data_IF_701153838042
#
_entry.id   IF_701153838042
#
_cell.length_a   1.000
_cell.length_b   1.000
_cell.length_c   1.000
_cell.angle_alpha   90.00
_cell.angle_beta   90.00
_cell.angle_gamma   90.00
#
_symmetry.space_group_name_H-M   'P 1'
#
loop_
_entity.id
_entity.type
_entity.pdbx_description
1 polymer ?
#
# COMPACT_ATOMS: atom_id res chain seq x y z
N UNK A 1 40.56 -32.02 3.06
CA UNK A 1 40.56 -30.96 5.10
C UNK A 1 40.72 -30.13 4.84
N UNK A 2 42.04 -28.72 4.90
CA UNK A 2 41.76 -27.66 4.70
C UNK A 2 41.27 -26.88 3.24
N UNK A 3 41.13 -27.43 2.40
CA UNK A 3 40.14 -26.39 0.92
C UNK A 3 38.57 -27.03 1.14
N UNK A 4 38.04 -27.88 1.73
CA UNK A 4 36.89 -27.89 1.68
C UNK A 4 36.32 -26.77 2.59
N UNK A 5 36.89 -27.27 4.35
CA UNK A 5 37.06 -25.90 4.97
C UNK A 5 36.71 -23.98 4.23
N UNK A 6 37.54 -24.38 3.57
CA UNK A 6 37.35 -22.59 2.69
C UNK A 6 36.42 -22.60 2.41
N UNK A 7 35.50 -23.98 1.39
CA UNK A 7 35.20 -23.41 0.41
C UNK A 7 33.39 -23.29 1.34
N UNK A 8 33.10 -24.30 2.09
CA UNK A 8 32.22 -23.76 3.28
C UNK A 8 31.81 -22.81 3.78
N UNK A 9 33.12 -22.12 4.15
CA UNK A 9 33.29 -20.74 4.83
C UNK A 9 32.55 -19.58 3.38
N UNK A 10 33.41 -19.73 1.81
CA UNK A 10 32.97 -18.45 1.18
C UNK A 10 31.40 -19.05 0.98
N UNK A 11 30.49 -20.32 1.06
CA UNK A 11 29.19 -20.23 0.72
C UNK A 11 28.48 -19.74 2.39
N UNK A 12 28.78 -20.10 3.18
CA UNK A 12 27.97 -19.09 4.36
C UNK A 12 27.66 -17.51 3.90
N UNK A 13 29.28 -16.92 3.81
CA UNK A 13 29.39 -15.55 3.50
C UNK A 13 28.37 -15.11 2.46
N UNK A 14 28.75 -15.72 1.54
CA UNK A 14 27.88 -15.76 0.05
C UNK A 14 26.34 -15.63 0.68
N UNK A 15 25.72 -16.90 0.66
CA UNK A 15 23.90 -16.51 1.53
C UNK A 15 24.08 -15.83 2.28
N UNK A 16 24.91 -14.94 3.38
CA UNK A 16 24.69 -13.96 3.85
C UNK A 16 24.82 -12.51 3.53
N UNK A 17 24.94 -12.41 2.45
CA UNK A 17 24.88 -11.07 1.38
C UNK A 17 23.61 -10.95 0.74
N UNK A 18 23.11 -12.41 0.28
CA UNK A 18 21.88 -12.57 -0.33
C UNK A 18 20.69 -12.23 0.03
N UNK A 19 20.86 -12.17 1.50
CA UNK A 19 18.83 -11.53 2.32
C UNK A 19 18.92 -10.31 2.69
N UNK A 20 19.47 -8.97 1.83
CA UNK A 20 19.36 -8.12 2.39
C UNK A 20 17.92 -7.51 1.45
N UNK A 21 16.96 -8.23 1.86
CA UNK A 21 15.99 -7.01 1.41
C UNK A 21 14.94 -6.21 2.56
N UNK A 22 14.84 -5.19 1.76
CA UNK A 22 14.12 -3.83 3.05
C UNK A 22 13.06 -4.24 3.01
N UNK A 23 12.61 -4.09 4.49
CA UNK A 23 11.49 -3.91 4.72
C UNK A 23 11.15 -2.20 4.79
N UNK A 24 9.64 -1.61 4.01
CA UNK A 24 9.27 -0.83 4.22
C UNK A 24 7.25 -1.00 4.62
N UNK A 25 7.05 -0.13 5.52
CA UNK A 25 5.55 -0.35 5.80
C UNK A 25 5.29 0.71 4.26
N UNK A 26 4.13 0.42 4.06
CA UNK A 26 3.14 1.15 2.78
C UNK A 26 2.17 1.55 4.03
N UNK A 27 1.26 2.76 3.84
CA UNK A 27 0.00 3.03 4.55
C UNK A 27 -0.94 2.85 3.56
N UNK A 28 -2.21 2.86 3.82
CA UNK A 28 -3.45 2.61 2.92
C UNK A 28 -4.17 3.35 3.15
N UNK A 29 -4.77 4.60 3.34
CA UNK A 29 -5.63 5.39 3.99
C UNK A 29 -6.94 6.22 3.20
N UNK A 30 -7.69 7.37 3.55
CA UNK A 30 -8.78 7.69 2.54
C UNK A 30 -10.16 7.39 2.78
N UNK A 31 -11.10 7.29 2.02
CA UNK A 31 -12.28 7.27 2.05
C UNK A 31 -12.86 5.98 1.20
N UNK A 32 -14.02 5.46 1.76
CA UNK A 32 -14.72 4.62 0.89
C UNK A 32 -16.52 4.51 1.20
N UNK A 33 -17.22 3.87 0.20
CA UNK A 33 -18.53 4.02 0.99
C UNK A 33 -18.34 2.53 1.76
N UNK A 34 -19.36 2.61 2.77
CA UNK A 34 -19.66 1.38 3.80
C UNK A 34 -20.26 0.24 2.71
N UNK A 35 -19.63 -0.94 3.10
CA UNK A 35 -20.02 -2.23 2.51
C UNK A 35 -18.83 -2.09 1.06
N UNK A 36 -17.79 -1.67 0.78
CA UNK A 36 -16.96 -1.30 -0.29
C UNK A 36 -16.00 -2.55 0.15
N UNK A 37 -15.01 -3.06 -0.42
CA UNK A 37 -13.58 -3.91 -0.17
C UNK A 37 -13.01 -3.22 -0.96
N UNK A 38 -11.65 -2.91 -0.16
CA UNK A 38 -10.30 -2.60 -0.77
C UNK A 38 -9.05 -3.25 -0.65
N UNK A 39 -8.82 -3.54 -1.98
CA UNK A 39 -7.46 -4.91 -1.90
C UNK A 39 -6.46 -3.90 -2.89
N UNK A 40 -5.43 -4.02 -2.04
CA UNK A 40 -3.89 -3.62 -2.90
C UNK A 40 -3.16 -5.14 -2.43
N UNK A 41 -2.63 -5.25 -3.96
CA UNK A 41 -2.52 -6.46 -4.18
C UNK A 41 -0.60 -5.85 -5.06
N UNK A 42 0.48 -6.65 -4.98
CA UNK A 42 1.75 -6.88 -5.36
C UNK A 42 1.47 -8.23 -5.84
N UNK A 43 2.04 -8.02 -7.47
CA UNK A 43 2.13 -8.97 -8.47
C UNK A 43 0.95 -9.41 -8.08
N UNK A 44 1.16 -11.27 -7.31
CA UNK A 44 0.31 -12.00 -7.03
C UNK A 44 -0.50 -11.80 -5.77
N UNK A 45 0.42 -11.46 -4.22
CA UNK A 45 -0.21 -10.93 -3.36
C UNK A 45 -0.71 -10.11 -2.76
N UNK A 46 -1.69 -10.67 -1.66
CA UNK A 46 -2.35 -9.39 -0.90
C UNK A 46 -1.62 -8.66 -0.09
N UNK A 47 -0.94 -7.62 0.04
CA UNK A 47 -0.45 -6.72 0.88
C UNK A 47 -1.75 -6.09 1.95
N UNK A 48 -2.99 -5.84 1.47
CA UNK A 48 -3.96 -5.72 2.58
C UNK A 48 -5.30 -5.95 1.71
N UNK A 49 -6.34 -6.25 2.56
CA UNK A 49 -7.96 -6.97 1.99
C UNK A 49 -8.82 -6.51 3.27
N UNK A 50 -9.47 -5.51 2.84
CA UNK A 50 -10.61 -5.13 4.42
C UNK A 50 -11.78 -4.76 3.40
N UNK A 51 -12.89 -4.55 4.25
CA UNK A 51 -14.18 -3.76 4.19
C UNK A 51 -14.52 -2.74 4.93
N UNK A 52 -14.86 -1.77 4.19
CA UNK A 52 -15.50 -0.19 5.09
C UNK A 52 -16.70 -0.62 5.58
N UNK A 53 -16.25 -0.76 7.22
CA UNK A 53 -17.52 -1.12 7.60
C UNK A 53 -17.87 0.40 9.08
N UNK A 54 -16.95 0.88 9.56
CA UNK A 54 -16.91 1.59 10.32
C UNK A 54 -16.95 2.89 10.00
N UNK A 55 -17.29 3.87 11.16
CA UNK A 55 -17.36 5.32 11.20
C UNK A 55 -17.84 6.04 9.85
N UNK A 56 -18.94 5.62 9.50
CA UNK A 56 -19.71 5.66 8.24
C UNK A 56 -20.35 7.44 8.76
N UNK A 57 -20.28 7.76 7.78
CA UNK A 57 -20.80 9.53 7.87
C UNK A 57 -22.37 9.19 7.38
N UNK A 58 -23.47 10.43 7.51
CA UNK A 58 -24.56 10.77 6.91
C UNK A 58 -25.20 10.17 5.26
N UNK A 59 -23.98 10.04 4.25
CA UNK A 59 -24.11 9.67 3.49
C UNK A 59 -23.20 8.06 3.02
N UNK A 60 -23.18 6.94 4.19
CA UNK A 60 -22.36 6.25 4.31
C UNK A 60 -20.73 6.19 3.50
N UNK A 61 -20.19 6.99 3.68
CA UNK A 61 -18.86 7.10 3.53
C UNK A 61 -18.03 6.97 4.66
N UNK A 62 -17.51 5.70 5.08
CA UNK A 62 -16.08 5.68 5.70
C UNK A 62 -15.08 6.05 5.63
N UNK A 63 -14.43 6.57 6.78
CA UNK A 63 -13.18 6.71 6.84
C UNK A 63 -12.21 5.81 7.06
N UNK A 64 -10.99 5.32 6.66
CA UNK A 64 -9.80 4.55 7.10
C UNK A 64 -9.08 4.92 6.75
N UNK A 65 -7.55 3.62 7.75
CA UNK A 65 -6.58 3.85 7.76
C UNK A 65 -6.06 2.51 8.06
N UNK A 66 -4.69 1.95 7.40
CA UNK A 66 -4.42 0.52 7.52
C UNK A 66 -2.68 0.78 6.84
N UNK A 67 -2.42 -0.13 7.80
CA UNK A 67 -0.54 -0.17 7.55
C UNK A 67 -0.41 -1.42 6.86
N UNK A 68 0.59 -1.93 6.43
CA UNK A 68 0.57 -3.29 5.41
C UNK A 68 2.36 -2.86 5.73
N UNK A 69 3.65 -4.47 6.04
CA UNK A 69 4.64 -4.11 6.05
C UNK A 69 4.66 -4.93 4.55
N UNK A 70 5.47 -4.03 3.99
CA UNK A 70 5.91 -4.73 2.72
C UNK A 70 7.36 -4.77 2.27
N UNK A 71 7.80 -6.07 1.73
CA UNK A 71 9.01 -6.40 1.54
C UNK A 71 9.20 -6.32 -0.19
N UNK A 72 10.38 -5.04 -0.65
CA UNK A 72 10.95 -5.13 -1.71
C UNK A 72 12.34 -4.72 -1.57
N UNK A 73 12.78 -5.16 -3.03
CA UNK A 73 13.97 -5.09 -2.72
C UNK A 73 14.54 -4.08 -4.41
N UNK A 74 13.29 -3.80 -5.01
CA UNK A 74 13.60 -2.86 -6.15
C UNK A 74 13.31 -1.65 -6.22
N UNK A 75 13.82 -0.93 -6.62
CA UNK A 75 13.73 0.51 -6.95
C UNK A 75 12.45 1.26 -6.65
N UNK A 76 11.10 0.25 -7.45
CA UNK A 76 9.92 0.88 -8.02
C UNK A 76 9.41 -0.58 -7.59
N UNK A 77 7.97 -0.05 -6.74
CA UNK A 77 7.07 -1.25 -6.63
C UNK A 77 5.57 -1.04 -7.22
N UNK A 78 5.55 -1.89 -8.21
CA UNK A 78 4.08 -1.61 -8.58
C UNK A 78 3.10 -2.18 -7.58
N UNK A 79 1.81 -1.49 -7.31
CA UNK A 79 0.84 -2.15 -6.89
C UNK A 79 -0.42 -1.83 -7.86
N UNK A 80 -1.09 -3.62 -7.36
CA UNK A 80 -2.65 -2.73 -8.04
C UNK A 80 -3.72 -2.54 -6.74
N UNK A 81 -4.57 -1.61 -7.11
CA UNK A 81 -5.41 -1.15 -5.75
C UNK A 81 -6.87 -1.55 -7.18
N UNK A 82 -7.12 -2.46 -6.44
CA UNK A 82 -9.23 -2.56 -6.30
C UNK A 82 -10.18 -2.54 -5.76
N UNK A 83 -11.05 -1.73 -5.86
CA UNK A 83 -12.41 -1.59 -5.15
C UNK A 83 -13.24 -1.87 -5.48
N UNK A 84 -14.35 -3.01 -4.43
CA UNK A 84 -15.03 -3.41 -4.92
C UNK A 84 -16.50 -3.19 -4.38
N UNK A 85 -17.65 -2.76 -5.16
CA UNK A 85 -19.27 -2.17 -4.66
C UNK A 85 -20.09 -3.09 -5.09
N UNK A 86 -20.26 -3.65 -4.06
CA UNK A 86 -21.71 -4.97 -4.76
C UNK A 86 -20.70 -6.02 -5.32
N UNK A 87 -20.09 -6.32 -5.40
CA UNK A 87 -19.25 -7.08 -6.89
C UNK A 87 -19.23 -6.75 -8.07
N UNK A 88 -19.20 -5.24 -8.24
CA UNK A 88 -18.89 -4.31 -9.16
C UNK A 88 -17.31 -3.68 -8.74
N UNK A 89 -16.36 -4.15 -9.69
CA UNK A 89 -15.20 -3.30 -9.44
C UNK A 89 -15.40 -1.88 -10.20
N UNK A 90 -15.27 -0.94 -8.71
CA UNK A 90 -15.44 0.57 -9.24
C UNK A 90 -14.27 1.45 -9.49
N UNK A 91 -13.07 0.55 -8.52
CA UNK A 91 -11.62 1.15 -9.22
C UNK A 91 -11.15 -0.67 -9.79
N UNK A 92 -10.01 -0.22 -10.76
CA UNK A 92 -8.83 -1.02 -10.83
C UNK A 92 -8.33 -0.41 -11.60
N UNK A 93 -7.13 -0.32 -11.04
CA UNK A 93 -5.79 0.24 -11.54
C UNK A 93 -4.81 0.05 -10.70
N UNK A 94 -3.36 0.04 -11.51
CA UNK A 94 -2.30 0.15 -10.92
C UNK A 94 -1.09 1.19 -10.90
N UNK A 95 -0.79 1.20 -9.79
CA UNK A 95 0.22 2.59 -9.16
C UNK A 95 1.32 2.24 -9.22
N UNK A 96 2.72 2.65 -9.55
CA UNK A 96 4.01 2.77 -9.33
C UNK A 96 4.69 3.77 -7.86
N UNK A 97 5.14 2.70 -7.37
CA UNK A 97 5.81 3.32 -5.90
C UNK A 97 7.33 3.38 -6.12
N UNK A 98 7.31 4.59 -5.93
CA UNK A 98 9.06 4.67 -6.42
C UNK A 98 9.98 5.64 -5.16
N UNK A 99 10.80 5.05 -5.15
CA UNK A 99 11.91 5.63 -4.31
C UNK A 99 11.35 6.69 -3.12
N UNK A 100 9.79 6.44 -2.69
CA UNK A 100 9.42 7.16 -1.33
C UNK A 100 9.92 6.39 -0.30
N UNK A 101 10.13 7.31 0.75
CA UNK A 101 10.26 6.64 2.00
C UNK A 101 9.56 6.11 2.91
N UNK A 102 8.60 6.97 3.05
CA UNK A 102 7.13 6.70 3.67
C UNK A 102 6.29 6.77 2.88
N UNK A 103 5.28 5.98 2.04
CA UNK A 103 4.83 5.86 1.11
C UNK A 103 3.14 5.65 1.97
N UNK A 104 2.44 6.57 0.95
CA UNK A 104 1.31 6.14 1.37
C UNK A 104 0.33 5.92 0.18
N UNK A 105 -0.89 5.29 -0.22
CA UNK A 105 -2.04 5.03 -0.93
C UNK A 105 -3.13 6.13 -0.43
N UNK A 106 -3.53 6.81 -0.83
CA UNK A 106 -5.14 7.63 -0.64
C UNK A 106 -6.34 7.25 -1.34
N UNK A 107 -7.38 6.60 -1.10
CA UNK A 107 -8.29 6.58 -1.82
C UNK A 107 -9.21 8.43 -1.34
N UNK A 108 -9.31 9.04 -2.36
CA UNK A 108 -9.80 10.29 -1.95
C UNK A 108 -11.27 10.05 -1.40
N UNK A 109 -11.39 11.27 -1.07
CA UNK A 109 -13.48 11.39 -0.75
C UNK A 109 -14.59 11.53 -2.16
N UNK A 110 -15.06 10.71 -2.19
CA UNK A 110 -15.94 11.12 -3.56
C UNK A 110 -17.30 12.03 -3.66
N UNK A 111 -16.18 12.69 -3.86
CA UNK A 111 -17.10 14.50 -3.96
C UNK A 111 -17.49 14.40 -4.98
N UNK A 112 -18.54 15.11 -5.25
CA UNK A 112 -19.32 15.92 -6.92
C UNK A 112 -19.18 14.68 -8.01
N UNK A 113 -18.32 13.24 -7.67
CA UNK A 113 -18.16 12.93 -8.85
C UNK A 113 -19.80 12.00 -9.75
N UNK A 114 -19.96 12.19 -10.86
CA UNK A 114 -20.92 11.69 -11.22
C UNK A 114 -20.60 10.09 -11.56
N UNK A 115 -20.94 9.43 -10.53
CA UNK A 115 -21.41 7.94 -10.80
C UNK A 115 -20.36 7.52 -9.59
N UNK A 116 -19.79 5.84 -10.19
CA UNK A 116 -18.97 5.65 -9.11
C UNK A 116 -17.53 5.54 -9.13
N UNK A 117 -17.47 6.75 -9.77
CA UNK A 117 -15.57 6.26 -10.32
C UNK A 117 -15.09 6.93 -8.77
N UNK A 118 -13.98 6.26 -8.84
CA UNK A 118 -12.81 6.11 -7.10
C UNK A 118 -11.48 7.34 -7.89
N UNK A 119 -10.60 7.84 -6.99
CA UNK A 119 -9.81 8.55 -7.40
C UNK A 119 -8.89 7.89 -6.24
N UNK A 120 -7.39 7.80 -7.21
CA UNK A 120 -6.37 6.97 -6.02
C UNK A 120 -5.42 7.89 -5.90
N UNK A 121 -4.49 8.19 -5.20
CA UNK A 121 -3.35 8.95 -5.29
C UNK A 121 -2.14 8.29 -4.57
N UNK A 122 -0.93 8.62 -4.76
CA UNK A 122 0.57 8.19 -3.84
C UNK A 122 0.87 9.39 -4.16
N UNK A 123 1.79 9.19 -2.89
CA UNK A 123 2.57 10.34 -2.35
C UNK A 123 3.61 9.67 -0.99
N UNK A 124 4.40 10.05 -0.39
CA UNK A 124 5.56 10.19 0.79
C UNK A 124 5.53 11.23 1.43
N UNK A 125 4.88 10.87 2.95
CA UNK A 125 4.77 11.69 4.08
C UNK A 125 6.36 12.17 4.80
N UNK A 126 7.03 12.02 3.85
CA UNK A 126 8.10 12.43 3.92
C UNK A 126 8.77 13.58 2.59
N UNK A 127 8.10 13.81 2.11
CA UNK A 127 7.88 15.12 1.01
C UNK A 127 7.88 15.93 1.86
N UNK A 128 8.79 17.33 1.79
CA UNK A 128 8.81 18.57 2.57
C UNK A 128 7.28 19.56 2.07
N UNK A 129 7.00 18.81 0.77
CA UNK A 129 6.23 19.56 -0.28
C UNK A 129 4.87 19.04 -0.14
N UNK A 130 4.46 17.90 0.74
CA UNK A 130 3.27 17.14 1.14
C UNK A 130 2.70 18.21 2.15
N UNK A 131 1.79 18.95 1.81
CA UNK A 131 1.08 19.30 2.61
C UNK A 131 0.29 18.45 3.63
N UNK A 132 0.75 17.83 4.77
CA UNK A 132 -0.02 17.51 5.86
C UNK A 132 -1.13 18.52 6.65
N UNK A 133 -2.39 17.97 6.11
CA UNK A 133 -3.61 18.56 6.21
C UNK A 133 -3.59 17.87 8.04
N UNK A 134 -3.12 18.93 8.76
CA UNK A 134 -3.19 18.08 10.19
C UNK A 134 -4.64 18.35 10.72
N UNK A 135 -5.04 17.54 11.79
CA UNK A 135 -5.74 17.52 12.76
C UNK A 135 -7.46 17.85 12.51
N UNK A 136 -7.93 16.51 11.75
CA UNK A 136 -9.23 16.67 11.92
C UNK A 136 -9.49 15.23 12.60
N UNK A 137 -9.14 14.72 13.36
CA UNK A 137 -9.42 13.67 14.36
C UNK A 137 -8.33 14.12 15.78
N UNK A 138 -9.32 14.35 16.75
CA UNK A 138 -9.44 14.79 18.05
C UNK A 138 -11.04 14.72 18.28
#
# INVERSE_FOLDING_TARGET
MKAELVITYCIFIFIFFLSCAEKREVRVLGFAYKGERITVMHEQDTIVSFKAEDNADSISICSFYKTADLKFNKEILNVKVVVDSNKVNVLDTTISITKLKEPFISLLYPHDLKGNERNVFVDDEADSTFLKCGALYD
#
